data_IF_039449328663
#
_entry.id   IF_039449328663
#
_cell.length_a   1.000
_cell.length_b   1.000
_cell.length_c   1.000
_cell.angle_alpha   90.00
_cell.angle_beta   90.00
_cell.angle_gamma   90.00
#
_symmetry.space_group_name_H-M   'P 1'
#
loop_
_entity.id
_entity.type
_entity.pdbx_description
1 polymer ?
#
# COMPACT_ATOMS: atom_id res chain seq x y z
N UNK A 1 -35.62 -12.66 -22.40
CA UNK A 1 -34.49 -11.41 -22.27
C UNK A 1 -34.12 -10.91 -20.77
N UNK A 2 -35.54 -10.90 -20.44
CA UNK A 2 -35.18 -9.87 -18.88
C UNK A 2 -34.51 -10.81 -18.10
N UNK A 3 -34.11 -12.11 -18.17
CA UNK A 3 -33.48 -13.06 -17.11
C UNK A 3 -31.70 -12.67 -17.83
N UNK A 4 -31.97 -12.40 -18.58
CA UNK A 4 -30.06 -12.51 -18.94
C UNK A 4 -29.66 -11.45 -18.70
N UNK A 5 -30.90 -10.34 -18.90
CA UNK A 5 -29.95 -8.83 -18.44
C UNK A 5 -29.93 -9.27 -17.33
N UNK A 6 -31.05 -9.99 -15.52
CA UNK A 6 -30.55 -10.01 -14.65
C UNK A 6 -29.07 -10.50 -14.41
N UNK A 7 -28.42 -11.50 -14.82
CA UNK A 7 -27.48 -12.37 -14.63
C UNK A 7 -26.56 -11.37 -15.20
N UNK A 8 -26.28 -10.67 -16.73
CA UNK A 8 -25.16 -9.55 -16.42
C UNK A 8 -25.16 -8.61 -15.46
N UNK A 9 -25.90 -7.86 -14.86
CA UNK A 9 -26.01 -7.09 -14.09
C UNK A 9 -24.96 -7.41 -12.68
N UNK A 10 -25.80 -8.90 -12.03
CA UNK A 10 -25.11 -9.37 -10.97
C UNK A 10 -23.66 -9.71 -11.39
N UNK A 11 -23.03 -10.49 -12.47
CA UNK A 11 -21.86 -10.67 -13.20
C UNK A 11 -21.16 -9.22 -13.08
N UNK A 12 -21.85 -8.51 -13.91
CA UNK A 12 -20.95 -6.75 -13.79
C UNK A 12 -20.74 -5.94 -12.42
N UNK A 13 -21.92 -6.36 -11.32
CA UNK A 13 -21.73 -5.74 -9.98
C UNK A 13 -20.63 -6.70 -9.26
N UNK A 14 -20.61 -7.96 -9.47
CA UNK A 14 -19.65 -9.15 -8.90
C UNK A 14 -18.14 -8.59 -9.13
N UNK A 15 -17.64 -8.29 -10.95
CA UNK A 15 -16.57 -8.17 -11.19
C UNK A 15 -15.96 -6.39 -10.69
N UNK A 16 -17.30 -5.60 -10.65
CA UNK A 16 -16.59 -3.91 -10.29
C UNK A 16 -16.53 -4.35 -8.75
N UNK A 17 -17.07 -5.09 -7.93
CA UNK A 17 -16.65 -5.19 -6.70
C UNK A 17 -15.37 -6.06 -6.67
N UNK A 18 -14.53 -6.51 -7.42
CA UNK A 18 -13.42 -7.62 -7.29
C UNK A 18 -12.55 -7.25 -8.07
N UNK A 19 -12.68 -6.31 -9.14
CA UNK A 19 -11.68 -5.49 -9.83
C UNK A 19 -11.66 -4.01 -9.10
N UNK A 20 -12.81 -3.77 -8.59
CA UNK A 20 -12.74 -2.45 -8.06
C UNK A 20 -13.01 -1.87 -6.79
N UNK A 21 -12.06 -2.81 -6.33
CA UNK A 21 -12.27 -2.02 -4.36
C UNK A 21 -11.69 -0.86 -4.41
N UNK A 22 -13.43 -0.13 -4.45
CA UNK A 22 -13.28 1.81 -4.78
C UNK A 22 -12.30 2.26 -3.46
N UNK A 23 -11.13 3.17 -4.15
CA UNK A 23 -10.53 3.70 -3.11
C UNK A 23 -11.11 5.36 -3.20
N UNK A 24 -12.37 5.46 -2.41
CA UNK A 24 -12.59 6.45 -1.93
C UNK A 24 -12.03 6.73 -0.82
N UNK A 25 -10.66 8.11 -1.66
CA UNK A 25 -10.04 8.99 -0.69
C UNK A 25 -10.89 9.53 0.55
N UNK A 26 -9.90 8.31 1.87
CA UNK A 26 -9.90 9.22 3.05
C UNK A 26 -8.40 8.56 3.18
N UNK A 27 -7.82 9.61 3.94
CA UNK A 27 -6.67 9.57 3.70
C UNK A 27 -6.89 9.12 5.51
N UNK A 28 -7.12 7.83 5.98
CA UNK A 28 -6.54 7.28 6.74
C UNK A 28 -6.14 5.74 7.29
N UNK A 29 -4.28 5.92 7.40
CA UNK A 29 -4.15 4.81 7.33
C UNK A 29 -4.39 3.77 8.66
N UNK A 30 -5.84 2.94 8.66
CA UNK A 30 -6.04 2.02 9.33
C UNK A 30 -5.35 0.58 8.97
N UNK A 31 -5.50 -0.15 9.96
CA UNK A 31 -4.51 -1.23 9.94
C UNK A 31 -5.22 -2.31 8.82
N UNK A 32 -4.88 -2.65 7.67
CA UNK A 32 -6.25 -2.99 7.11
C UNK A 32 -5.48 -4.43 6.40
N UNK A 33 -6.43 -5.42 7.18
CA UNK A 33 -6.46 -6.64 6.60
C UNK A 33 -7.13 -7.08 5.51
N UNK A 34 -5.61 -7.82 4.86
CA UNK A 34 -5.66 -7.88 3.75
C UNK A 34 -5.73 -9.22 3.17
N UNK A 35 -6.73 -10.27 2.22
CA UNK A 35 -6.70 -11.43 2.08
C UNK A 35 -6.42 -11.77 0.32
N UNK A 36 -5.41 -12.70 0.41
CA UNK A 36 -4.71 -12.54 -1.39
C UNK A 36 -4.99 -11.31 -1.68
N UNK A 37 -4.41 -10.74 -1.60
CA UNK A 37 -4.07 -9.21 -2.12
C UNK A 37 -2.70 -9.36 -3.17
N UNK A 38 -2.69 -8.76 -3.98
CA UNK A 38 -2.06 -9.33 -5.00
C UNK A 38 -1.90 -7.67 -6.05
N UNK A 39 -1.13 -6.97 -7.03
CA UNK A 39 -0.94 -5.61 -7.38
C UNK A 39 0.03 -4.79 -6.30
N UNK A 40 -0.36 -3.47 -7.04
CA UNK A 40 0.83 -2.35 -6.11
C UNK A 40 -0.07 -1.30 -5.59
N UNK A 41 -0.22 -0.90 -4.11
CA UNK A 41 -0.33 0.55 -4.12
C UNK A 41 0.89 1.68 -3.74
N UNK A 42 0.80 2.36 -4.71
CA UNK A 42 1.09 3.95 -4.44
C UNK A 42 1.06 4.89 -3.30
N UNK A 43 2.26 5.80 -2.73
CA UNK A 43 1.64 6.10 -1.69
C UNK A 43 2.72 7.71 -2.11
N UNK A 44 2.42 8.88 -2.47
CA UNK A 44 3.07 9.68 -2.20
C UNK A 44 3.23 10.37 -1.02
N UNK A 45 4.67 10.93 -0.71
CA UNK A 45 4.87 12.11 0.32
C UNK A 45 5.57 13.05 -0.52
N UNK A 46 4.52 14.38 -0.25
CA UNK A 46 5.63 15.89 -0.60
C UNK A 46 5.87 16.47 0.58
N UNK A 47 7.44 16.72 0.53
CA UNK A 47 8.48 17.22 1.72
C UNK A 47 8.31 18.65 0.95
N UNK A 48 8.22 19.87 2.48
CA UNK A 48 8.13 21.65 1.45
C UNK A 48 9.75 21.20 2.33
N UNK A 49 10.85 21.60 1.96
CA UNK A 49 11.69 22.51 2.67
C UNK A 49 12.50 22.12 3.92
N UNK A 50 11.70 21.87 4.97
CA UNK A 50 12.11 21.55 6.34
C UNK A 50 12.61 20.13 6.59
N UNK A 51 13.95 20.10 6.50
CA UNK A 51 15.11 19.22 7.05
C UNK A 51 14.91 17.89 7.91
N UNK A 52 13.33 17.51 7.84
CA UNK A 52 12.98 16.12 8.49
C UNK A 52 13.12 15.14 7.62
N UNK A 53 13.69 13.88 7.57
CA UNK A 53 13.48 13.08 6.43
C UNK A 53 12.03 12.43 6.35
N UNK A 54 11.95 12.08 5.60
CA UNK A 54 10.68 11.06 5.36
C UNK A 54 10.69 9.59 6.08
N UNK A 55 10.39 9.92 7.42
CA UNK A 55 9.62 8.45 8.09
C UNK A 55 8.47 7.79 7.64
N UNK A 56 8.43 6.47 7.08
CA UNK A 56 7.91 5.47 7.29
C UNK A 56 7.49 4.28 8.33
N UNK A 57 6.79 4.24 9.32
CA UNK A 57 7.01 3.34 10.38
C UNK A 57 5.71 2.48 10.18
N UNK A 58 6.04 1.09 10.82
CA UNK A 58 4.46 0.48 10.80
C UNK A 58 5.01 -1.07 11.13
N UNK A 59 4.06 -1.40 11.05
CA UNK A 59 4.13 -3.30 10.91
C UNK A 59 3.83 -4.48 10.27
N UNK A 60 4.15 -5.55 9.74
CA UNK A 60 3.11 -6.35 8.97
C UNK A 60 3.48 -7.54 9.24
N UNK A 61 2.05 -7.94 9.92
CA UNK A 61 2.12 -9.72 10.12
C UNK A 61 1.24 -10.65 9.17
N UNK A 62 2.24 -11.12 8.36
CA UNK A 62 2.19 -12.30 7.41
C UNK A 62 1.78 -13.70 7.16
N UNK A 63 0.39 -14.01 7.32
CA UNK A 63 0.24 -15.32 7.18
C UNK A 63 0.61 -16.01 5.98
N UNK A 64 0.31 -15.68 4.68
CA UNK A 64 0.84 -16.24 3.64
C UNK A 64 0.89 -15.07 2.49
N UNK A 65 2.10 -15.56 1.46
CA UNK A 65 2.07 -14.58 0.47
C UNK A 65 3.42 -13.89 0.72
N UNK A 66 3.62 -13.01 0.37
CA UNK A 66 4.85 -11.45 0.42
C UNK A 66 4.16 -10.18 0.03
N UNK A 67 4.57 -9.41 0.63
CA UNK A 67 4.44 -7.50 0.45
C UNK A 67 5.89 -7.27 0.24
N UNK A 68 6.07 -6.39 -0.47
CA UNK A 68 7.75 -5.73 -0.83
C UNK A 68 7.15 -4.17 -0.49
N UNK A 69 7.70 -3.79 0.14
CA UNK A 69 7.58 -2.23 0.27
C UNK A 69 8.91 -1.65 0.14
N UNK A 70 8.69 0.01 -0.74
CA UNK A 70 9.87 -0.13 -1.52
C UNK A 70 9.73 1.93 -1.74
N UNK A 71 10.25 2.52 -0.91
CA UNK A 71 10.44 4.22 -0.68
C UNK A 71 11.46 4.35 -1.60
N UNK A 72 11.13 5.50 -2.36
CA UNK A 72 11.54 6.03 -3.33
C UNK A 72 11.95 7.28 -3.09
N UNK A 73 13.22 8.17 -3.94
CA UNK A 73 13.01 9.50 -3.56
C UNK A 73 12.55 9.98 -4.88
N UNK A 74 12.57 11.90 -4.67
CA UNK A 74 12.04 12.02 -5.67
C UNK A 74 13.01 12.24 -7.20
N UNK A 75 14.00 11.42 -6.99
CA UNK A 75 15.10 11.52 -7.89
C UNK A 75 14.67 9.87 -8.55
N UNK A 76 13.71 9.20 -8.47
CA UNK A 76 13.20 7.95 -8.39
C UNK A 76 14.06 6.77 -7.59
N UNK A 77 14.90 7.07 -6.85
CA UNK A 77 15.81 6.28 -6.57
C UNK A 77 15.20 5.20 -5.57
N UNK A 78 15.48 4.24 -5.24
CA UNK A 78 15.06 3.42 -4.11
C UNK A 78 16.22 3.80 -2.90
N UNK A 79 15.39 4.07 -1.92
CA UNK A 79 15.96 4.77 -0.56
C UNK A 79 15.87 3.76 0.45
N UNK A 80 14.97 2.87 0.88
CA UNK A 80 14.20 2.14 1.46
C UNK A 80 13.97 0.94 1.04
N UNK A 81 13.95 -0.08 1.72
CA UNK A 81 13.02 -1.24 1.12
C UNK A 81 13.10 -2.04 2.44
N UNK A 82 11.92 -2.69 2.79
CA UNK A 82 11.64 -3.81 3.06
C UNK A 82 10.45 -5.20 2.89
N UNK A 83 10.98 -6.09 2.55
CA UNK A 83 9.72 -7.47 2.77
C UNK A 83 9.24 -8.27 3.57
N UNK A 84 7.88 -8.23 3.58
CA UNK A 84 7.05 -8.65 4.71
C UNK A 84 6.50 -10.37 4.54
N UNK A 85 7.34 -11.29 4.53
CA UNK A 85 6.68 -12.73 4.95
C UNK A 85 5.87 -13.33 5.74
N UNK A 86 5.29 -14.15 5.85
CA UNK A 86 5.02 -14.72 7.08
C UNK A 86 5.53 -14.81 8.30
N UNK A 87 5.37 -14.05 9.16
CA UNK A 87 5.61 -13.93 10.39
C UNK A 87 5.18 -12.05 10.68
N UNK A 88 5.89 -11.52 11.84
CA UNK A 88 5.72 -10.22 12.44
C UNK A 88 6.87 -9.64 11.99
N UNK A 89 6.56 -8.26 11.30
CA UNK A 89 7.82 -7.61 11.19
C UNK A 89 8.02 -6.36 11.48
N UNK A 90 8.52 -5.39 12.07
CA UNK A 90 8.48 -3.97 12.19
C UNK A 90 8.47 -3.45 10.74
N UNK A 91 8.46 -1.91 10.31
CA UNK A 91 8.52 -1.32 9.08
C UNK A 91 9.43 -0.48 9.56
N UNK A 92 10.45 0.15 9.08
CA UNK A 92 11.20 1.30 9.42
C UNK A 92 12.00 1.68 8.08
N UNK A 93 11.26 2.57 7.17
CA UNK A 93 12.06 2.99 5.75
C UNK A 93 12.19 4.25 6.86
N UNK A 94 13.30 4.55 6.03
CA UNK A 94 13.79 6.28 5.86
C UNK A 94 13.97 6.78 4.47
N UNK A 95 13.45 8.26 4.28
CA UNK A 95 14.15 8.74 3.15
C UNK A 95 15.02 9.56 3.49
N UNK A 96 15.71 10.54 2.56
CA UNK A 96 16.71 10.90 2.72
C UNK A 96 15.58 12.58 2.68
N UNK A 97 17.17 13.78 3.20
CA UNK A 97 16.51 14.82 3.52
C UNK A 97 15.99 15.71 2.20
N UNK A 98 16.16 15.31 0.97
CA UNK A 98 16.05 16.48 -0.04
C UNK A 98 14.74 16.61 -0.17
N UNK A 99 13.92 17.65 -0.83
CA UNK A 99 12.87 18.72 -0.76
C UNK A 99 12.15 17.67 -2.21
N UNK A 100 10.94 17.61 -1.94
CA UNK A 100 10.51 16.99 -3.18
C UNK A 100 9.48 15.80 -3.08
N UNK A 101 8.74 15.00 -3.73
CA UNK A 101 7.54 14.70 -3.66
C UNK A 101 8.34 12.57 -3.82
N UNK A 102 8.74 12.11 -2.25
CA UNK A 102 8.94 10.66 -2.06
C UNK A 102 7.69 9.50 -2.08
N UNK A 103 8.20 8.51 -2.56
CA UNK A 103 6.91 7.33 -3.15
C UNK A 103 7.04 6.31 -2.69
N UNK A 104 6.39 5.78 -1.73
CA UNK A 104 6.23 4.46 -1.27
C UNK A 104 5.52 3.72 -2.27
N UNK A 105 5.97 2.43 -2.61
CA UNK A 105 5.48 1.41 -3.09
C UNK A 105 5.14 0.37 -2.31
N UNK A 106 3.95 -0.15 -2.28
CA UNK A 106 3.72 -1.55 -1.72
C UNK A 106 3.26 -2.36 -2.75
N UNK A 107 3.80 -3.83 -3.06
CA UNK A 107 4.00 -4.71 -3.63
C UNK A 107 3.23 -6.00 -2.91
N UNK A 108 1.67 -6.38 -3.57
CA UNK A 108 1.55 -7.47 -3.29
C UNK A 108 1.61 -8.97 -4.15
N UNK A 109 2.54 -9.97 -3.50
CA UNK A 109 1.95 -11.31 -4.42
C UNK A 109 1.26 -12.41 -3.42
N UNK A 110 -0.27 -12.73 -3.55
CA UNK A 110 -0.97 -13.44 -2.71
C UNK A 110 -0.92 -13.21 -1.39
N UNK A 111 -0.45 -11.81 -0.47
CA UNK A 111 -0.27 -11.32 0.33
C UNK A 111 -1.67 -11.53 1.26
N UNK A 112 -1.31 -12.20 2.42
CA UNK A 112 -2.60 -12.55 3.59
C UNK A 112 -2.05 -11.81 4.41
N UNK A 113 -2.61 -11.15 4.93
CA UNK A 113 -1.92 -10.30 6.47
C UNK A 113 -2.75 -8.85 7.18
N UNK A 114 -1.64 -8.75 8.17
CA UNK A 114 -2.28 -7.29 8.52
C UNK A 114 -1.29 -6.47 7.94
N UNK A 115 -1.32 -5.26 7.53
CA UNK A 115 -0.07 -3.99 6.92
C UNK A 115 -0.69 -2.89 7.79
N UNK A 116 0.34 -1.94 8.48
CA UNK A 116 -0.28 -0.72 9.03
C UNK A 116 1.10 -0.16 8.98
N UNK A 117 1.08 1.17 8.22
CA UNK A 117 1.95 1.53 7.58
C UNK A 117 1.38 3.22 7.94
N UNK A 118 2.19 4.50 8.55
CA UNK A 118 2.18 5.41 8.62
C UNK A 118 3.43 6.04 8.84
N UNK A 119 2.98 7.24 8.02
CA UNK A 119 4.09 8.45 7.49
C UNK A 119 3.83 9.32 9.21
N UNK A 120 5.43 9.31 9.75
CA UNK A 120 5.90 10.15 10.78
C UNK A 120 6.46 11.68 10.53
N UNK A 121 5.34 12.55 10.55
CA UNK A 121 6.36 13.93 10.56
C UNK A 121 6.60 14.26 12.09
N UNK A 122 7.73 14.53 12.16
CA UNK A 122 8.49 14.65 13.61
C UNK A 122 8.77 16.19 13.34
#
# INVERSE_FOLDING_TARGET
>A
MRIVIAILLVVLAATLYFTGGIRLGMVTVMPTWLVNAQGASEYSYRMAGDSVPVQVKGTCNGKSGRIVLRLRDPAGNQVGGQECVRGDWAINLQGHNDPGSYRLTLEYDHFTGRVDVRHVQN
#
